data_IF_981279250403
#
_entry.id   IF_981279250403
#
_cell.length_a   1.000
_cell.length_b   1.000
_cell.length_c   1.000
_cell.angle_alpha   90.00
_cell.angle_beta   90.00
_cell.angle_gamma   90.00
#
_symmetry.space_group_name_H-M   'P 1'
#
loop_
_entity.id
_entity.type
_entity.pdbx_description
1 polymer ?
#
# COMPACT_ATOMS: atom_id res chain seq x y z
N UNK A 1 -12.66 -10.79 18.93
CA UNK A 1 -11.18 -10.19 18.91
C UNK A 1 -11.25 -8.58 19.85
N UNK A 2 -10.18 -8.41 20.08
CA UNK A 2 -10.06 -6.97 20.84
C UNK A 2 -8.91 -6.39 20.33
N UNK A 3 -9.70 -4.83 21.27
CA UNK A 3 -9.05 -3.79 19.97
C UNK A 3 -7.52 -3.62 19.72
N UNK A 4 -6.47 -4.11 21.01
CA UNK A 4 -5.19 -4.55 20.86
C UNK A 4 -4.86 -5.47 19.61
N UNK A 5 -5.34 -6.32 19.45
CA UNK A 5 -5.30 -7.32 19.10
C UNK A 5 -5.15 -7.54 16.87
N UNK A 6 -5.87 -6.60 16.86
CA UNK A 6 -6.51 -6.25 15.47
C UNK A 6 -5.19 -5.37 14.43
N UNK A 7 -4.73 -6.24 14.34
CA UNK A 7 -3.61 -5.57 13.37
C UNK A 7 -3.50 -5.97 11.45
N UNK A 8 -2.75 -4.82 11.00
CA UNK A 8 -2.08 -4.93 9.72
C UNK A 8 -1.25 -6.46 9.66
N UNK A 9 -1.35 -7.56 9.20
CA UNK A 9 -0.51 -8.53 9.12
C UNK A 9 0.64 -8.53 7.65
N UNK A 10 0.42 -7.66 7.00
CA UNK A 10 1.06 -7.79 5.53
C UNK A 10 1.38 -5.96 5.76
N UNK A 11 2.25 -5.58 5.79
CA UNK A 11 2.93 -3.81 5.68
C UNK A 11 3.13 -3.98 4.32
N UNK A 12 2.14 -3.87 3.54
CA UNK A 12 1.97 -3.00 2.41
C UNK A 12 2.08 -1.72 2.23
N UNK A 13 2.81 -1.26 1.36
CA UNK A 13 3.41 0.46 1.06
C UNK A 13 2.20 0.70 0.06
N UNK A 14 0.92 1.26 1.10
CA UNK A 14 -0.17 1.77 0.09
C UNK A 14 -0.71 3.24 0.33
N UNK A 15 -0.93 4.06 -0.77
CA UNK A 15 -0.95 5.43 -1.05
C UNK A 15 -1.80 6.00 0.51
N UNK A 16 -1.28 6.75 0.34
CA UNK A 16 -2.04 7.99 1.47
C UNK A 16 -3.62 8.06 1.43
N UNK A 17 -4.60 8.02 2.31
CA UNK A 17 -5.84 8.73 2.34
C UNK A 17 -5.95 9.83 2.40
N UNK A 18 -5.93 10.34 0.91
CA UNK A 18 -6.34 11.47 0.37
C UNK A 18 -7.57 11.78 0.70
N UNK A 19 -8.10 13.14 1.20
CA UNK A 19 -9.51 13.74 0.96
C UNK A 19 -10.59 14.00 2.10
N UNK A 20 -10.31 13.40 3.55
CA UNK A 20 -11.17 12.84 4.24
C UNK A 20 -10.96 14.00 5.47
N UNK A 21 -9.83 14.87 5.46
CA UNK A 21 -9.29 16.21 5.87
C UNK A 21 -10.61 17.25 5.43
N UNK A 22 -10.84 17.57 3.87
CA UNK A 22 -11.30 18.19 3.38
C UNK A 22 -13.16 17.91 3.59
N UNK A 23 -13.27 17.07 4.17
CA UNK A 23 -15.17 16.37 4.21
C UNK A 23 -15.61 17.15 5.48
N UNK A 24 -16.80 17.96 5.19
CA UNK A 24 -17.34 18.19 6.58
C UNK A 24 -17.80 17.70 7.62
N UNK A 25 -17.55 18.32 8.58
CA UNK A 25 -17.62 18.07 10.18
C UNK A 25 -19.51 17.79 10.54
N UNK A 26 -19.58 16.35 10.42
CA UNK A 26 -21.08 16.07 10.38
C UNK A 26 -21.62 15.44 12.21
N UNK A 27 -22.70 15.54 12.35
CA UNK A 27 -22.87 14.22 13.75
C UNK A 27 -22.34 12.93 13.70
N UNK A 28 -22.36 12.28 14.58
CA UNK A 28 -21.67 10.74 14.68
C UNK A 28 -23.14 9.96 13.76
N UNK A 29 -23.92 10.20 13.48
CA UNK A 29 -25.50 9.51 13.22
C UNK A 29 -25.03 9.64 11.51
N UNK A 30 -25.06 11.06 11.20
CA UNK A 30 -24.84 11.27 9.67
C UNK A 30 -23.42 10.61 9.38
N UNK A 31 -22.63 10.90 9.80
CA UNK A 31 -20.72 10.23 9.55
C UNK A 31 -20.81 8.82 9.48
N UNK A 32 -21.93 7.94 10.44
CA UNK A 32 -21.78 6.34 10.15
C UNK A 32 -23.00 5.80 9.06
N UNK A 33 -23.37 6.77 9.04
CA UNK A 33 -24.82 6.27 8.04
C UNK A 33 -24.73 6.00 6.64
N UNK A 34 -23.55 6.26 6.27
CA UNK A 34 -22.90 5.18 4.87
C UNK A 34 -22.79 3.69 5.06
N UNK A 35 -22.14 3.09 6.38
CA UNK A 35 -21.71 2.04 6.97
C UNK A 35 -22.85 1.34 7.60
N UNK A 36 -23.70 1.87 8.22
CA UNK A 36 -24.45 1.08 9.10
C UNK A 36 -25.32 -0.37 8.11
N UNK A 37 -24.82 -0.39 7.21
CA UNK A 37 -25.38 -1.78 6.98
C UNK A 37 -24.91 -2.83 6.96
N UNK A 38 -23.47 -2.18 7.36
CA UNK A 38 -21.99 -3.46 7.73
C UNK A 38 -22.04 -3.90 9.31
N UNK A 39 -22.50 -3.12 9.82
CA UNK A 39 -22.37 -3.39 10.82
C UNK A 39 -23.96 -3.16 11.87
N UNK A 40 -24.39 -4.60 12.20
CA UNK A 40 -26.01 -5.00 13.30
C UNK A 40 -25.95 -4.03 14.08
N UNK A 41 -26.97 -3.30 13.92
CA UNK A 41 -27.63 -2.67 15.69
C UNK A 41 -26.34 -1.56 15.48
N UNK A 42 -25.89 -1.01 14.58
CA UNK A 42 -24.95 0.37 14.99
C UNK A 42 -26.05 1.74 15.06
N UNK A 43 -27.22 1.85 14.90
CA UNK A 43 -28.07 2.80 15.38
C UNK A 43 -28.20 2.82 16.57
N UNK A 44 -28.28 1.30 17.48
CA UNK A 44 -28.31 1.20 18.79
C UNK A 44 -27.20 1.57 19.51
N UNK A 45 -26.20 1.07 19.22
CA UNK A 45 -24.85 1.80 19.79
C UNK A 45 -24.10 3.27 19.49
N UNK A 46 -24.77 3.96 18.32
CA UNK A 46 -24.14 4.90 18.60
C UNK A 46 -25.52 6.02 19.46
N UNK A 47 -26.04 5.30 20.12
CA UNK A 47 -27.03 6.07 21.00
C UNK A 47 -26.37 6.08 22.76
N UNK A 48 -26.19 4.42 22.42
CA UNK A 48 -24.95 3.94 23.66
C UNK A 48 -23.91 4.99 23.98
N UNK A 49 -23.14 4.99 22.80
CA UNK A 49 -22.16 6.23 22.72
C UNK A 49 -22.34 8.10 22.88
N UNK A 50 -22.97 7.83 22.35
CA UNK A 50 -23.90 9.20 22.80
C UNK A 50 -24.54 9.82 24.26
N UNK A 51 -24.66 8.27 24.68
CA UNK A 51 -25.45 8.73 26.33
C UNK A 51 -24.25 8.58 27.41
N UNK A 52 -23.32 7.94 26.77
CA UNK A 52 -22.24 7.51 28.04
C UNK A 52 -20.34 8.44 27.35
N UNK A 53 -20.57 9.45 26.23
CA UNK A 53 -19.74 10.07 25.86
C UNK A 53 -19.74 10.92 27.31
N UNK A 54 -18.17 11.52 27.40
CA UNK A 54 -18.12 12.55 28.26
C UNK A 54 -18.05 14.30 27.60
N UNK A 55 -19.27 14.88 28.21
CA UNK A 55 -19.57 16.13 28.09
C UNK A 55 -20.73 16.21 29.20
N UNK A 56 -19.90 17.56 29.85
CA UNK A 56 -19.04 19.02 29.08
C UNK A 56 -17.37 17.90 29.02
N UNK A 57 -16.48 18.25 27.93
CA UNK A 57 -15.52 17.92 28.09
C UNK A 57 -14.45 18.81 28.10
N UNK A 58 -13.58 18.84 29.52
CA UNK A 58 -12.55 19.38 29.78
C UNK A 58 -12.02 19.95 28.14
N UNK A 59 -11.91 19.34 27.33
CA UNK A 59 -10.90 19.54 26.12
C UNK A 59 -11.32 20.19 25.15
N UNK A 60 -12.54 20.20 25.25
CA UNK A 60 -13.86 21.39 24.06
C UNK A 60 -14.23 19.99 23.56
N UNK A 61 -14.54 19.11 23.19
CA UNK A 61 -15.17 18.31 22.41
C UNK A 61 -16.48 18.12 22.44
N UNK A 62 -17.04 18.06 21.46
CA UNK A 62 -18.67 18.05 21.57
C UNK A 62 -18.97 16.99 21.84
N UNK A 63 -20.17 16.76 21.84
CA UNK A 63 -21.11 15.70 22.22
C UNK A 63 -20.71 14.46 20.93
N UNK A 64 -20.85 14.93 19.81
CA UNK A 64 -20.21 14.03 18.79
C UNK A 64 -19.03 13.31 18.80
N UNK A 65 -18.44 14.09 18.82
CA UNK A 65 -17.01 14.27 19.12
C UNK A 65 -16.37 12.92 19.83
N UNK A 66 -16.93 13.49 21.10
CA UNK A 66 -16.45 12.17 22.18
C UNK A 66 -17.50 10.85 22.29
N UNK A 67 -18.02 10.97 21.55
CA UNK A 67 -19.38 9.87 21.34
C UNK A 67 -18.46 9.24 20.21
N UNK A 68 -17.86 9.67 19.31
CA UNK A 68 -17.35 9.21 18.20
C UNK A 68 -16.13 8.69 19.06
N UNK A 69 -15.03 8.84 20.01
CA UNK A 69 -13.77 8.41 20.40
C UNK A 69 -14.51 7.18 21.02
N UNK A 70 -15.43 7.42 22.05
CA UNK A 70 -16.48 6.12 22.96
C UNK A 70 -16.55 4.83 22.15
N UNK A 71 -17.25 5.31 20.66
CA UNK A 71 -17.97 3.83 20.03
C UNK A 71 -17.12 3.25 19.28
N UNK A 72 -15.71 4.07 19.24
CA UNK A 72 -14.42 3.38 18.24
C UNK A 72 -13.50 2.19 19.49
N UNK A 73 -13.73 2.97 20.81
CA UNK A 73 -13.41 1.93 22.19
C UNK A 73 -14.16 0.86 22.36
N UNK A 74 -15.31 1.07 21.87
CA UNK A 74 -16.74 -0.34 22.49
C UNK A 74 -16.41 -1.15 21.85
N UNK A 75 -16.58 -2.71 22.75
CA UNK A 75 -16.58 -3.85 22.14
C UNK A 75 -18.07 -4.34 22.11
N UNK A 76 -18.78 -5.04 21.38
CA UNK A 76 -20.07 -5.91 21.14
C UNK A 76 -20.06 -6.60 19.68
N UNK A 77 -21.17 -7.94 20.56
CA UNK A 77 -20.90 -8.86 19.29
C UNK A 77 -19.91 -9.41 18.99
N UNK A 78 -19.83 -9.73 17.47
CA UNK A 78 -18.30 -10.57 16.54
C UNK A 78 -17.82 -9.36 15.67
N UNK A 79 -18.85 -8.49 15.30
CA UNK A 79 -18.13 -6.96 14.68
C UNK A 79 -18.32 -5.96 15.15
N UNK A 80 -17.22 -5.39 15.84
CA UNK A 80 -17.46 -4.03 16.00
C UNK A 80 -17.00 -2.53 15.14
N UNK A 81 -17.41 -1.54 15.24
CA UNK A 81 -17.11 -0.20 14.50
C UNK A 81 -14.97 -0.32 14.15
N UNK A 82 -14.63 -0.28 15.04
CA UNK A 82 -12.97 -0.45 15.06
C UNK A 82 -12.84 -1.85 13.98
N UNK A 83 -13.11 -2.66 14.14
CA UNK A 83 -12.91 -3.96 13.34
C UNK A 83 -12.99 -3.90 11.63
N UNK A 84 -14.34 -3.51 11.58
CA UNK A 84 -14.70 -2.39 10.11
C UNK A 84 -13.86 -1.58 9.49
N UNK A 85 -13.56 -0.64 11.00
CA UNK A 85 -12.96 0.58 10.21
C UNK A 85 -11.53 0.07 9.66
N UNK A 86 -10.65 -0.15 10.63
CA UNK A 86 -9.42 -0.93 10.48
C UNK A 86 -9.01 -1.73 9.25
N UNK A 87 -10.20 -2.65 8.89
CA UNK A 87 -10.10 -3.38 7.71
C UNK A 87 -10.25 -2.56 6.59
N UNK A 88 -11.16 -1.97 6.18
CA UNK A 88 -11.14 -1.34 5.76
C UNK A 88 -9.71 0.14 5.22
N UNK A 89 -9.20 0.09 6.12
CA UNK A 89 -8.18 1.15 6.41
C UNK A 89 -6.68 0.41 5.66
N UNK A 90 -7.24 -0.89 5.76
CA UNK A 90 -6.26 -1.77 5.33
C UNK A 90 -5.85 -2.82 3.85
N UNK A 91 -7.13 -1.56 3.31
CA UNK A 91 -7.40 -1.80 1.65
C UNK A 91 -6.81 -1.59 0.86
N UNK A 92 -6.23 -1.99 -0.15
CA UNK A 92 -5.49 -1.34 -1.13
C UNK A 92 -6.15 -0.41 -2.19
N UNK A 93 -7.82 -0.75 -1.81
CA UNK A 93 -9.39 0.24 -2.16
C UNK A 93 -9.25 1.60 -1.65
N UNK A 94 -8.59 2.12 -2.07
CA UNK A 94 -8.68 3.87 -1.60
C UNK A 94 -10.03 4.65 -1.48
N UNK A 95 -10.51 4.00 -2.56
CA UNK A 95 -11.67 4.70 -3.02
C UNK A 95 -13.03 4.15 -2.03
N UNK A 96 -13.01 2.57 -1.81
CA UNK A 96 -13.84 2.56 -1.07
C UNK A 96 -13.86 3.20 0.67
N UNK A 97 -12.17 3.87 0.75
CA UNK A 97 -12.77 4.30 1.94
C UNK A 97 -13.84 5.55 1.96
N UNK A 98 -14.11 5.69 0.74
CA UNK A 98 -14.45 7.32 0.79
C UNK A 98 -16.04 7.44 1.71
N UNK A 99 -16.46 6.17 1.41
CA UNK A 99 -17.74 5.98 2.98
C UNK A 99 -17.64 6.34 4.49
N UNK A 100 -15.66 6.20 4.82
CA UNK A 100 -15.64 6.51 5.86
C UNK A 100 -15.42 7.64 6.47
N UNK A 101 -15.25 8.47 5.13
CA UNK A 101 -14.54 10.21 5.36
C UNK A 101 -15.04 11.05 6.25
N UNK A 102 -16.33 11.16 6.07
CA UNK A 102 -17.15 11.68 7.36
C UNK A 102 -16.76 11.25 8.75
N UNK A 103 -16.51 10.11 8.75
CA UNK A 103 -16.47 9.39 10.18
C UNK A 103 -15.01 9.58 10.90
N UNK A 104 -13.97 9.37 9.87
CA UNK A 104 -12.35 9.74 9.64
C UNK A 104 -12.29 10.91 10.07
N UNK A 105 -13.17 12.17 9.37
CA UNK A 105 -12.67 13.57 9.64
C UNK A 105 -13.46 13.99 11.60
N UNK A 106 -14.72 13.55 11.29
CA UNK A 106 -15.17 13.74 12.87
C UNK A 106 -13.81 13.31 14.05
N UNK A 107 -13.63 11.66 14.04
CA UNK A 107 -12.53 11.39 14.77
C UNK A 107 -11.37 12.19 15.00
N UNK A 108 -10.75 12.08 13.44
CA UNK A 108 -9.48 13.07 13.58
C UNK A 108 -9.86 14.23 14.48
N UNK A 109 -10.67 15.06 14.04
CA UNK A 109 -10.90 16.22 14.61
C UNK A 109 -11.37 15.99 16.47
N UNK A 110 -11.61 15.41 16.96
CA UNK A 110 -11.86 14.77 18.12
C UNK A 110 -10.58 14.58 18.45
N UNK A 111 -9.61 13.87 18.37
CA UNK A 111 -8.69 13.62 18.40
C UNK A 111 -7.13 14.68 18.43
N UNK A 112 -7.50 15.94 17.52
CA UNK A 112 -6.91 16.79 18.13
C UNK A 112 -7.04 17.76 18.97
N UNK A 113 -7.76 17.43 20.10
CA UNK A 113 -8.67 18.31 20.98
C UNK A 113 -8.02 17.14 22.25
N UNK A 114 -7.19 16.29 22.17
CA UNK A 114 -7.04 15.25 22.77
C UNK A 114 -5.40 15.55 23.36
N UNK A 115 -5.06 15.22 24.48
CA UNK A 115 -4.08 15.45 25.29
C UNK A 115 -3.26 14.53 24.39
N UNK A 116 -1.59 15.18 23.68
CA UNK A 116 -1.09 14.51 23.30
C UNK A 116 0.39 14.00 24.24
N UNK A 117 0.87 12.50 24.13
CA UNK A 117 1.97 11.94 25.29
C UNK A 117 2.68 11.69 24.58
N UNK A 118 3.89 11.77 24.90
CA UNK A 118 5.33 11.23 24.51
C UNK A 118 5.83 9.68 25.64
N UNK A 119 5.20 8.50 24.97
CA UNK A 119 5.33 7.89 25.99
C UNK A 119 5.54 6.16 25.68
N UNK A 120 6.16 5.62 26.14
CA UNK A 120 6.25 4.29 25.58
C UNK A 120 4.84 3.21 25.75
N UNK A 121 4.08 3.08 24.85
CA UNK A 121 3.25 2.43 24.78
C UNK A 121 3.23 0.84 24.22
N UNK A 122 2.30 -0.48 24.04
CA UNK A 122 2.36 -1.59 23.79
C UNK A 122 0.95 -1.78 23.18
N UNK A 123 1.27 -2.67 22.22
CA UNK A 123 0.56 -3.68 21.59
C UNK A 123 0.74 -4.86 21.03
N UNK A 124 -0.21 -5.95 21.78
CA UNK A 124 -0.38 -7.17 21.15
C UNK A 124 -0.73 -7.47 20.15
N UNK A 125 -0.81 -8.54 19.39
CA UNK A 125 -1.01 -9.40 18.66
C UNK A 125 -1.21 -11.07 18.67
N UNK A 126 -2.41 -11.64 18.85
CA UNK A 126 -2.33 -13.11 18.60
C UNK A 126 -1.53 -14.04 17.63
N UNK A 127 -0.61 -13.20 16.94
CA UNK A 127 0.06 -14.14 15.36
C UNK A 127 1.22 -13.68 15.43
N UNK A 128 2.38 -14.34 15.25
CA UNK A 128 3.87 -14.00 15.50
C UNK A 128 4.39 -13.30 13.64
N UNK A 129 4.13 -12.27 13.66
CA UNK A 129 4.61 -11.42 12.60
C UNK A 129 5.97 -10.68 12.83
N UNK A 130 6.11 -10.78 14.01
CA UNK A 130 7.47 -10.08 14.54
C UNK A 130 9.05 -10.59 13.65
N UNK A 131 8.74 -11.73 13.49
CA UNK A 131 9.79 -12.23 12.42
C UNK A 131 9.82 -11.90 10.88
N UNK A 132 9.52 -11.21 10.51
CA UNK A 132 8.95 -10.44 9.17
C UNK A 132 9.53 -9.10 9.32
N UNK A 133 10.09 -8.12 10.33
CA UNK A 133 10.59 -7.23 10.91
C UNK A 133 12.42 -7.41 10.89
N UNK A 134 12.93 -6.39 10.01
CA UNK A 134 14.10 -5.94 10.51
C UNK A 134 14.52 -4.44 11.22
N UNK A 135 16.07 -4.68 11.68
CA UNK A 135 16.54 -3.55 12.19
C UNK A 135 16.44 -2.19 11.04
N UNK A 136 15.85 -0.65 11.32
CA UNK A 136 15.58 0.09 10.80
C UNK A 136 14.80 0.27 10.23
N UNK A 137 13.94 -0.63 9.51
CA UNK A 137 12.80 -1.10 8.37
C UNK A 137 11.38 0.07 8.77
N UNK A 138 11.57 1.01 7.89
CA UNK A 138 9.87 1.88 8.02
C UNK A 138 8.90 0.92 7.57
N UNK A 139 7.83 0.97 8.25
CA UNK A 139 6.68 0.72 8.57
C UNK A 139 5.28 1.75 8.47
N UNK A 140 4.53 1.45 7.76
CA UNK A 140 3.56 2.35 7.59
C UNK A 140 1.87 1.78 8.70
N UNK A 141 1.23 2.24 9.48
CA UNK A 141 -0.08 1.88 10.07
C UNK A 141 -1.40 2.32 10.04
N UNK A 142 -1.67 1.34 8.47
CA UNK A 142 -2.73 2.42 8.18
C UNK A 142 -4.04 2.26 9.30
N UNK A 143 -4.33 1.39 9.92
CA UNK A 143 -4.87 1.26 10.84
C UNK A 143 -5.13 2.09 12.43
N UNK A 144 -6.22 2.29 12.97
CA UNK A 144 -6.49 3.53 13.79
C UNK A 144 -5.88 2.15 15.21
N UNK A 145 -5.18 2.55 15.74
CA UNK A 145 -3.98 1.91 16.70
C UNK A 145 -4.58 2.18 18.02
N UNK A 146 -5.33 1.27 19.02
CA UNK A 146 -5.40 1.25 20.40
C UNK A 146 -3.96 0.73 21.19
N UNK A 147 -3.34 1.27 21.73
CA UNK A 147 -1.86 1.01 22.38
C UNK A 147 -1.98 1.37 23.57
N UNK A 148 -1.80 0.77 25.11
CA UNK A 148 -1.72 0.52 26.35
C UNK A 148 -0.28 1.02 27.21
N UNK A 149 -0.42 1.90 27.96
CA UNK A 149 0.57 2.50 28.52
C UNK A 149 0.62 1.70 29.85
N UNK A 150 -0.58 0.65 29.95
CA UNK A 150 -0.48 -0.45 31.31
C UNK A 150 -0.19 -1.61 30.80
N UNK A 151 0.81 -2.13 32.10
CA UNK A 151 1.48 -3.34 31.56
C UNK A 151 0.65 -4.62 32.22
N UNK A 152 -0.94 -3.86 32.81
CA UNK A 152 -1.67 -4.90 32.99
C UNK A 152 -2.19 -5.56 31.70
N UNK A 153 -2.84 -4.66 30.88
CA UNK A 153 -3.26 -5.51 29.37
C UNK A 153 -2.20 -6.01 28.49
N UNK A 154 -0.92 -6.06 28.97
CA UNK A 154 0.40 -6.37 28.28
C UNK A 154 0.45 -8.19 28.45
N UNK A 155 0.25 -8.27 30.06
CA UNK A 155 0.08 -9.75 30.70
C UNK A 155 -0.76 -11.17 30.00
N UNK A 156 -1.51 -10.44 29.43
CA UNK A 156 -2.41 -11.18 28.70
C UNK A 156 -1.88 -11.81 27.27
N UNK A 157 -1.11 -10.78 26.67
CA UNK A 157 -0.55 -10.92 25.68
C UNK A 157 1.06 -11.73 25.75
N UNK A 158 1.21 -11.92 27.02
CA UNK A 158 2.80 -12.58 27.47
C UNK A 158 2.52 -14.28 27.85
N UNK A 159 1.51 -14.40 27.65
CA UNK A 159 0.97 -16.10 27.91
C UNK A 159 1.28 -16.79 27.29
N UNK A 160 2.32 -18.08 27.93
CA UNK A 160 2.97 -19.16 27.30
C UNK A 160 2.36 -20.02 26.51
N UNK A 161 1.23 -20.03 25.91
CA UNK A 161 0.88 -21.21 25.49
C UNK A 161 0.43 -20.79 23.82
N UNK A 162 0.50 -19.50 23.09
CA UNK A 162 0.51 -19.43 21.99
C UNK A 162 1.49 -18.41 21.49
N UNK A 163 2.13 -18.73 20.45
CA UNK A 163 2.74 -17.49 19.61
C UNK A 163 2.42 -16.37 19.21
N UNK A 164 2.98 -15.34 19.82
CA UNK A 164 2.38 -13.81 19.68
C UNK A 164 3.76 -13.07 19.17
N UNK A 165 2.93 -11.16 19.04
CA UNK A 165 3.99 -10.79 18.35
C UNK A 165 3.72 -9.44 19.78
N UNK A 166 4.56 -8.78 20.43
CA UNK A 166 4.37 -7.62 20.90
C UNK A 166 5.12 -6.48 20.73
N UNK A 167 4.58 -5.21 20.43
CA UNK A 167 4.80 -4.24 19.94
C UNK A 167 5.27 -3.04 21.09
N UNK A 168 6.70 -2.73 21.50
CA UNK A 168 7.05 -1.81 22.11
C UNK A 168 7.01 -0.53 21.32
N UNK A 169 6.06 0.21 21.44
CA UNK A 169 6.11 1.50 21.04
C UNK A 169 6.87 3.24 21.91
N UNK A 170 7.61 3.43 21.36
CA UNK A 170 8.04 5.09 21.45
C UNK A 170 6.77 5.68 20.59
N UNK A 171 5.84 6.00 21.57
CA UNK A 171 5.04 6.70 20.87
C UNK A 171 5.43 8.55 20.66
N UNK A 172 5.12 9.60 19.89
CA UNK A 172 5.69 11.05 19.80
C UNK A 172 3.80 11.83 19.35
N UNK A 173 2.92 11.27 18.73
CA UNK A 173 1.98 11.81 18.79
C UNK A 173 0.72 10.78 18.90
N UNK A 174 1.20 10.35 20.36
CA UNK A 174 -0.05 8.97 20.62
C UNK A 174 -1.09 9.72 21.42
N UNK A 175 -2.36 9.86 21.31
CA UNK A 175 -3.29 10.69 21.86
C UNK A 175 -4.26 9.79 23.33
N UNK A 176 -4.02 10.17 24.25
CA UNK A 176 -4.61 9.67 25.31
C UNK A 176 -6.00 10.03 25.25
N UNK A 177 -6.70 8.86 25.78
CA UNK A 177 -8.16 8.93 25.52
C UNK A 177 -9.14 8.60 27.23
N UNK A 178 -8.02 8.55 28.26
CA UNK A 178 -8.71 8.37 29.35
C UNK A 178 -9.81 9.93 29.30
N UNK A 179 -11.23 9.13 30.17
CA UNK A 179 -12.27 10.18 29.92
C UNK A 179 -13.34 9.91 29.20
N UNK A 180 -12.98 8.80 27.65
CA UNK A 180 -13.53 8.84 26.69
C UNK A 180 -13.57 7.73 25.82
N UNK A 181 -12.56 6.77 26.68
CA UNK A 181 -13.13 5.42 26.02
C UNK A 181 -13.76 4.43 27.30
N UNK A 182 -14.26 3.44 26.27
CA UNK A 182 -15.39 2.26 27.12
C UNK A 182 -14.88 1.83 28.53
N UNK A 183 -12.86 1.77 28.33
CA UNK A 183 -12.34 0.93 29.52
C UNK A 183 -11.08 1.43 30.06
N UNK A 184 -11.72 2.39 30.72
CA UNK A 184 -10.74 3.47 31.48
C UNK A 184 -9.92 2.80 32.34
N UNK A 185 -9.66 1.55 32.37
CA UNK A 185 -8.79 1.07 33.88
C UNK A 185 -7.46 0.57 32.36
N UNK A 186 -7.68 0.68 31.06
CA UNK A 186 -6.51 0.41 30.50
C UNK A 186 -5.41 1.48 29.84
N UNK A 187 -5.56 2.62 30.25
CA UNK A 187 -4.90 3.86 29.83
C UNK A 187 -4.79 3.43 28.06
N UNK A 188 -5.33 3.61 27.68
CA UNK A 188 -5.47 3.51 26.11
C UNK A 188 -5.41 4.70 25.77
N UNK A 189 -4.15 4.70 24.78
CA UNK A 189 -3.29 5.39 23.90
C UNK A 189 -3.46 5.61 22.74
N UNK A 190 -4.36 6.17 21.68
CA UNK A 190 -4.44 6.34 19.84
C UNK A 190 -3.42 6.58 19.36
N UNK A 191 -2.92 5.74 18.45
CA UNK A 191 -2.32 6.40 17.20
C UNK A 191 -2.93 6.51 16.10
N UNK A 192 -2.77 7.45 15.15
CA UNK A 192 -3.65 7.83 14.09
C UNK A 192 -3.35 6.95 13.49
N UNK A 193 -4.26 6.64 12.14
CA UNK A 193 -4.31 6.14 10.72
C UNK A 193 -3.36 6.72 10.25
N UNK A 194 -2.40 5.87 9.40
CA UNK A 194 -0.81 5.84 9.15
C UNK A 194 -0.11 6.59 9.61
N UNK A 195 0.36 6.37 10.92
CA UNK A 195 1.90 6.59 11.15
C UNK A 195 2.29 5.73 10.81
N UNK A 196 3.43 6.52 10.72
CA UNK A 196 4.91 5.47 10.55
C UNK A 196 6.20 5.71 11.31
N UNK A 197 6.60 4.18 11.51
CA UNK A 197 7.42 3.61 12.74
C UNK A 197 8.90 3.08 12.04
N UNK A 198 9.98 3.50 12.98
CA UNK A 198 11.05 2.99 12.50
C UNK A 198 11.25 1.62 13.42
N UNK A 199 11.72 0.37 12.86
CA UNK A 199 12.19 -0.74 13.28
C UNK A 199 13.34 -0.05 14.37
N UNK A 200 13.56 -0.15 15.95
CA UNK A 200 14.59 0.28 16.22
C UNK A 200 15.63 -0.49 16.45
N UNK A 201 15.56 -2.00 16.78
CA UNK A 201 16.66 -2.91 16.74
C UNK A 201 16.04 -4.21 15.95
N UNK A 202 17.18 -4.95 15.37
CA UNK A 202 15.98 -6.70 15.01
C UNK A 202 14.87 -6.98 16.39
N UNK A 203 13.96 -8.11 15.61
CA UNK A 203 13.07 -8.65 16.95
C UNK A 203 13.45 -9.48 17.80
N UNK A 204 13.40 -9.38 18.97
CA UNK A 204 13.89 -10.38 19.93
C UNK A 204 12.85 -11.36 20.26
N UNK A 205 13.60 -12.19 19.80
CA UNK A 205 12.61 -13.99 19.75
C UNK A 205 12.59 -14.44 21.39
N UNK A 206 11.59 -14.57 22.20
CA UNK A 206 11.29 -14.95 23.14
C UNK A 206 11.00 -16.56 23.24
N UNK A 207 11.96 -17.66 24.19
CA UNK A 207 11.75 -18.85 24.55
C UNK A 207 10.51 -19.76 24.13
N UNK A 208 9.77 -19.05 23.63
CA UNK A 208 7.98 -19.71 23.39
C UNK A 208 8.20 -19.31 21.58
N UNK A 209 8.98 -18.91 21.00
CA UNK A 209 8.76 -18.73 19.58
C UNK A 209 7.75 -17.09 19.33
N UNK A 210 7.31 -16.24 19.94
CA UNK A 210 6.81 -15.28 20.23
C UNK A 210 8.14 -14.28 20.11
N UNK A 211 7.43 -12.72 19.16
CA UNK A 211 8.60 -11.37 19.08
C UNK A 211 7.96 -10.62 19.85
N UNK A 212 8.98 -9.94 20.49
CA UNK A 212 8.91 -8.57 20.94
C UNK A 212 9.86 -7.59 19.86
N UNK A 213 8.59 -6.48 19.07
CA UNK A 213 9.24 -5.81 18.30
C UNK A 213 8.98 -4.08 18.80
N UNK A 214 9.93 -3.77 18.78
CA UNK A 214 10.62 -2.73 19.53
C UNK A 214 10.35 -1.18 18.01
N UNK A 215 9.45 -0.07 18.16
CA UNK A 215 9.27 0.88 17.39
C UNK A 215 9.38 1.76 17.71
N UNK A 216 9.88 3.06 17.21
CA UNK A 216 10.10 4.60 17.44
C UNK A 216 9.21 5.47 16.36
N UNK A 217 7.99 6.11 16.68
CA UNK A 217 7.18 6.82 15.85
C UNK A 217 8.24 8.15 15.16
N UNK A 218 7.66 8.12 13.92
CA UNK A 218 8.77 8.92 13.35
C UNK A 218 7.54 10.68 13.25
N UNK A 219 8.39 11.12 13.95
CA UNK A 219 7.56 12.71 13.88
C UNK A 219 7.97 13.55 12.73
N UNK A 220 6.82 13.73 11.82
CA UNK A 220 7.47 15.14 10.89
C UNK A 220 7.74 16.09 11.64
N UNK A 221 7.76 16.87 12.32
CA UNK A 221 8.49 17.83 13.28
C UNK A 221 9.96 17.96 13.63
N UNK A 222 10.42 16.65 13.70
CA UNK A 222 11.54 16.64 14.70
C UNK A 222 12.94 16.16 13.71
N UNK A 223 13.06 17.50 13.09
CA UNK A 223 14.39 17.43 12.18
C UNK A 223 15.34 17.11 13.58
N UNK A 224 15.27 16.35 14.22
CA UNK A 224 16.37 15.72 15.06
C UNK A 224 17.86 15.27 14.22
N UNK A 225 18.99 15.70 14.18
CA UNK A 225 20.05 14.95 13.39
C UNK A 225 20.47 13.54 14.14
N UNK A 226 20.23 12.27 13.46
CA UNK A 226 20.45 11.45 14.11
C UNK A 226 22.50 11.23 14.18
N UNK A 227 22.94 12.27 15.21
CA UNK A 227 24.52 12.98 14.90
C UNK A 227 25.36 12.41 16.34
N UNK A 228 24.58 11.56 17.44
CA UNK A 228 25.27 11.72 18.37
C UNK A 228 25.74 10.31 19.10
N UNK A 229 25.11 9.02 18.22
CA UNK A 229 25.58 8.20 18.16
C UNK A 229 26.18 7.14 17.29
N UNK A 230 26.56 7.78 16.41
CA UNK A 230 27.34 7.15 14.92
C UNK A 230 28.99 7.69 15.16
N UNK A 231 29.19 8.91 15.90
CA UNK A 231 30.48 9.29 15.81
C UNK A 231 31.74 8.82 16.42
N UNK A 232 31.59 7.74 17.09
CA UNK A 232 32.86 6.75 17.73
C UNK A 232 33.45 5.94 16.92
N UNK A 233 32.21 5.67 15.75
CA UNK A 233 32.39 4.37 15.04
C UNK A 233 32.30 4.76 13.57
N UNK A 234 32.48 5.86 13.60
CA UNK A 234 32.42 7.17 11.99
C UNK A 234 34.24 7.19 11.87
N UNK A 235 35.34 7.96 13.04
CA UNK A 235 36.83 7.73 13.32
C UNK A 235 37.45 6.94 12.34
N UNK A 236 37.32 5.82 12.62
CA UNK A 236 38.64 4.42 11.75
C UNK A 236 38.05 4.55 10.09
N UNK A 237 37.11 5.43 9.65
CA UNK A 237 37.10 5.01 8.32
C UNK A 237 37.15 5.80 7.09
N UNK A 238 37.36 6.98 7.75
CA UNK A 238 38.26 8.29 6.79
C UNK A 238 39.03 8.16 5.56
N UNK A 239 38.60 7.71 4.46
CA UNK A 239 39.41 7.91 3.36
C UNK A 239 37.96 8.06 2.05
N UNK A 240 38.16 9.16 1.78
CA UNK A 240 37.53 9.95 1.11
C UNK A 240 36.19 9.47 0.01
N UNK A 241 35.32 10.26 -0.33
CA UNK A 241 34.06 11.30 -0.64
C UNK A 241 32.99 10.39 -1.79
N UNK A 242 32.01 10.21 -1.68
CA UNK A 242 30.53 11.26 -1.17
C UNK A 242 29.33 10.57 -0.90
N UNK A 243 28.73 11.58 -0.22
CA UNK A 243 27.41 11.26 0.13
C UNK A 243 26.08 10.64 -0.87
N UNK A 244 25.14 10.15 -0.40
CA UNK A 244 23.90 10.99 -1.10
C UNK A 244 22.53 10.42 -0.01
N UNK A 245 21.86 11.45 1.09
CA UNK A 245 20.70 10.73 1.40
C UNK A 245 19.10 11.18 0.79
N UNK A 246 18.61 10.32 0.65
CA UNK A 246 17.15 10.54 0.06
C UNK A 246 16.16 11.36 0.78
N UNK A 247 16.37 12.50 -0.21
CA UNK A 247 15.05 13.69 0.32
C UNK A 247 13.49 13.31 -0.48
N UNK A 248 12.59 13.54 0.33
CA UNK A 248 10.85 13.53 -0.04
C UNK A 248 11.46 14.69 -1.19
N UNK A 249 11.37 13.90 -2.63
CA UNK A 249 11.51 15.39 -3.71
C UNK A 249 9.88 15.72 -3.95
N UNK A 250 9.57 16.79 -3.09
CA UNK A 250 9.04 17.73 -3.49
C UNK A 250 9.18 18.52 -4.99
N UNK A 251 8.69 18.18 -6.32
CA UNK A 251 8.80 18.40 -7.03
C UNK A 251 8.05 20.03 -6.83
N UNK A 252 8.53 20.95 -6.92
CA UNK A 252 8.04 22.16 -7.88
C UNK A 252 7.31 22.36 -9.04
N UNK A 253 6.47 22.78 -9.37
CA UNK A 253 5.89 22.80 -10.64
C UNK A 253 6.59 23.02 -11.94
N UNK A 254 7.69 23.41 -11.47
CA UNK A 254 8.49 24.17 -12.69
C UNK A 254 9.96 23.22 -12.37
N UNK A 255 10.08 22.16 -11.49
CA UNK A 255 10.86 21.32 -11.67
C UNK A 255 11.12 21.06 -12.85
N UNK A 256 12.85 20.81 -13.11
CA UNK A 256 13.52 20.38 -14.56
C UNK A 256 13.82 18.97 -13.76
N UNK A 257 13.89 18.04 -14.48
CA UNK A 257 14.95 17.04 -14.38
C UNK A 257 16.13 17.34 -14.56
N UNK A 258 16.63 16.63 -13.66
CA UNK A 258 18.34 16.58 -13.38
C UNK A 258 18.90 16.75 -14.43
N UNK A 259 19.36 17.05 -15.37
CA UNK A 259 20.57 17.49 -16.45
C UNK A 259 21.29 16.24 -16.95
N UNK A 260 21.30 15.49 -15.82
CA UNK A 260 22.18 14.19 -16.12
C UNK A 260 21.86 13.48 -14.77
N UNK A 261 20.76 12.47 -15.92
CA UNK A 261 20.19 11.02 -15.95
C UNK A 261 21.19 9.73 -15.24
N UNK A 262 21.00 8.91 -14.60
CA UNK A 262 21.78 7.98 -13.97
C UNK A 262 21.65 6.66 -14.77
N UNK A 263 21.73 5.68 -14.83
CA UNK A 263 21.54 4.76 -15.83
C UNK A 263 21.44 4.08 -14.89
N UNK A 264 20.33 2.92 -14.94
CA UNK A 264 19.40 2.07 -13.46
C UNK A 264 19.34 0.78 -14.20
N UNK A 265 19.13 0.20 -15.37
CA UNK A 265 18.64 -0.79 -15.72
C UNK A 265 19.59 -0.73 -17.37
N UNK A 266 20.27 -2.05 -17.15
CA UNK A 266 21.27 -2.01 -18.88
C UNK A 266 22.44 -1.36 -18.17
N UNK A 267 23.04 -0.55 -19.66
CA UNK A 267 24.56 0.07 -19.70
C UNK A 267 25.62 -0.58 -20.33
N UNK A 268 25.27 -1.70 -20.68
CA UNK A 268 26.38 -2.51 -21.10
C UNK A 268 26.68 -3.14 -22.33
N UNK A 269 25.70 -2.09 -23.32
CA UNK A 269 25.70 -2.35 -24.52
C UNK A 269 24.28 -3.19 -24.74
N UNK A 270 24.08 -3.64 -26.11
CA UNK A 270 22.43 -4.67 -26.37
C UNK A 270 23.17 -5.56 -26.85
N UNK A 271 22.29 -6.65 -26.06
CA UNK A 271 22.15 -7.95 -25.90
C UNK A 271 21.82 -8.89 -25.04
N UNK A 272 22.00 -10.20 -24.59
CA UNK A 272 21.18 -11.09 -24.19
C UNK A 272 21.49 -11.63 -22.70
N UNK A 273 22.17 -11.05 -22.49
CA UNK A 273 23.20 -10.76 -20.40
C UNK A 273 21.53 -10.21 -19.78
N UNK A 274 21.97 -10.76 -18.57
CA UNK A 274 21.18 -10.13 -17.51
C UNK A 274 21.38 -8.81 -17.49
N UNK A 275 22.59 -8.10 -17.68
CA UNK A 275 22.96 -6.91 -17.42
C UNK A 275 22.90 -6.03 -18.58
N UNK A 276 22.44 -7.05 -20.11
CA UNK A 276 21.81 -6.20 -21.59
C UNK A 276 20.55 -5.95 -21.68
N UNK A 277 20.49 -5.06 -22.45
CA UNK A 277 18.85 -4.43 -22.65
C UNK A 277 19.18 -4.74 -24.13
N UNK A 278 17.94 -4.80 -25.05
CA UNK A 278 17.65 -5.12 -26.77
C UNK A 278 16.51 -4.24 -26.67
N UNK A 279 16.90 -3.19 -27.27
CA UNK A 279 15.14 -2.28 -27.66
C UNK A 279 14.26 -2.24 -26.77
N UNK A 280 14.35 -1.63 -25.30
CA UNK A 280 13.69 -1.38 -24.27
C UNK A 280 12.31 -0.76 -25.05
N UNK A 281 11.37 -1.04 -25.29
CA UNK A 281 9.91 -0.36 -25.76
C UNK A 281 8.78 0.43 -24.62
N UNK A 282 8.51 -0.49 -23.33
CA UNK A 282 7.85 -0.09 -22.50
C UNK A 282 8.40 -0.18 -20.92
N UNK A 283 8.14 0.02 -20.28
CA UNK A 283 8.80 -0.28 -18.78
C UNK A 283 7.70 0.32 -17.74
N UNK A 284 7.41 -0.37 -16.57
CA UNK A 284 6.86 -0.47 -15.46
C UNK A 284 7.22 -0.09 -14.73
N UNK A 285 6.99 0.55 -13.15
CA UNK A 285 7.98 0.59 -12.10
C UNK A 285 6.92 0.25 -10.99
N UNK A 286 7.39 -0.87 -10.31
CA UNK A 286 6.26 -1.14 -9.24
C UNK A 286 6.30 -0.20 -7.77
N UNK A 287 5.67 -0.38 -6.56
CA UNK A 287 6.29 0.65 -6.01
C UNK A 287 7.02 0.77 -4.43
N UNK A 288 7.78 -0.57 -4.98
CA UNK A 288 8.96 -1.09 -4.77
C UNK A 288 10.05 -0.42 -5.30
N UNK A 289 10.01 0.23 -6.47
CA UNK A 289 11.17 0.43 -7.25
C UNK A 289 11.76 -0.68 -8.10
N UNK A 290 10.74 -1.89 -8.09
CA UNK A 290 11.09 -3.00 -9.33
C UNK A 290 10.51 -2.39 -10.35
N UNK A 291 11.75 -2.33 -11.68
CA UNK A 291 11.21 -2.56 -12.89
C UNK A 291 11.08 -3.13 -13.61
N UNK A 292 10.00 -3.60 -14.08
CA UNK A 292 9.65 -4.31 -15.47
C UNK A 292 9.61 -4.06 -16.70
N UNK A 293 10.86 -4.53 -17.75
CA UNK A 293 11.20 -3.95 -18.71
C UNK A 293 10.61 -4.52 -19.77
N UNK A 294 9.67 -4.25 -21.04
CA UNK A 294 9.62 -5.27 -22.15
C UNK A 294 10.57 -4.90 -23.14
N UNK A 295 11.23 -5.99 -23.23
CA UNK A 295 12.50 -6.14 -24.34
C UNK A 295 11.84 -6.47 -25.71
N UNK A 296 11.77 -5.70 -26.71
CA UNK A 296 11.35 -5.99 -27.46
C UNK A 296 12.09 -7.07 -28.86
N UNK A 297 13.52 -6.96 -28.74
CA UNK A 297 14.33 -7.83 -29.74
C UNK A 297 14.75 -8.78 -29.05
N UNK A 298 14.51 -9.09 -27.59
CA UNK A 298 15.23 -10.14 -26.91
C UNK A 298 13.42 -11.07 -26.42
N UNK A 299 12.56 -10.58 -26.66
CA UNK A 299 11.37 -11.10 -27.16
C UNK A 299 11.08 -11.46 -25.53
N UNK A 300 11.51 -11.13 -24.51
CA UNK A 300 11.37 -11.19 -22.91
C UNK A 300 10.79 -10.07 -22.09
N UNK A 301 10.35 -10.65 -20.97
CA UNK A 301 10.34 -9.11 -19.78
C UNK A 301 11.26 -9.45 -18.80
N UNK A 302 12.37 -8.37 -18.45
CA UNK A 302 13.08 -8.27 -17.66
C UNK A 302 12.21 -7.33 -16.03
N UNK A 303 12.54 -7.92 -15.06
CA UNK A 303 12.98 -7.59 -13.70
C UNK A 303 13.88 -6.89 -13.25
N UNK A 304 13.53 -5.38 -12.72
CA UNK A 304 14.79 -5.11 -12.58
C UNK A 304 14.77 -3.71 -11.40
N UNK A 305 15.50 -4.64 -10.06
CA UNK A 305 15.08 -3.84 -8.33
C UNK A 305 16.21 -2.92 -8.40
N UNK A 306 16.26 -1.55 -8.12
CA UNK A 306 16.75 -0.07 -7.84
C UNK A 306 18.14 -1.13 -7.12
N UNK A 307 19.24 -0.37 -7.71
CA UNK A 307 20.61 -0.94 -7.31
C UNK A 307 21.01 -1.89 -8.18
N UNK A 308 20.34 -3.27 -8.56
CA UNK A 308 20.77 -4.34 -8.93
C UNK A 308 22.03 -4.22 -10.33
N UNK A 309 23.04 -4.35 -10.08
CA UNK A 309 23.67 -4.74 -11.33
C UNK A 309 23.03 -5.60 -13.16
N UNK A 310 22.41 -6.51 -12.34
CA UNK A 310 21.34 -7.42 -13.53
C UNK A 310 20.11 -7.45 -12.83
N UNK A 311 19.59 -7.76 -14.33
CA UNK A 311 18.08 -7.87 -14.37
C UNK A 311 17.50 -9.62 -14.47
N UNK A 312 16.13 -10.09 -14.02
CA UNK A 312 15.72 -11.45 -13.85
C UNK A 312 14.91 -11.58 -14.87
N UNK A 313 14.81 -12.67 -15.47
CA UNK A 313 13.91 -13.00 -16.69
C UNK A 313 12.83 -13.47 -15.99
N UNK A 314 11.20 -12.47 -15.95
CA UNK A 314 10.40 -12.81 -15.41
C UNK A 314 8.89 -13.82 -16.69
N UNK A 315 9.42 -13.27 -17.81
CA UNK A 315 7.91 -13.82 -18.60
C UNK A 315 9.18 -14.02 -20.14
N UNK A 316 9.39 -14.91 -20.75
CA UNK A 316 9.43 -15.26 -22.24
C UNK A 316 10.72 -15.82 -21.77
N UNK A 317 11.74 -15.42 -22.77
CA UNK A 317 13.47 -15.64 -22.24
C UNK A 317 13.65 -17.58 -22.86
N UNK A 318 13.34 -17.80 -23.83
CA UNK A 318 13.40 -18.66 -24.36
C UNK A 318 13.59 -18.53 -25.74
N UNK A 319 14.32 -17.94 -26.42
CA UNK A 319 13.89 -17.00 -27.98
C UNK A 319 12.85 -16.70 -28.14
N UNK A 320 12.32 -16.52 -29.66
CA UNK A 320 11.47 -16.04 -29.43
C UNK A 320 10.28 -17.43 -30.66
N UNK A 321 9.39 -16.87 -29.88
CA UNK A 321 8.47 -18.21 -30.72
C UNK A 321 6.78 -18.18 -29.90
N UNK A 322 6.02 -19.04 -30.50
CA UNK A 322 4.72 -19.09 -29.99
C UNK A 322 3.94 -20.32 -28.95
N UNK A 323 4.68 -20.73 -28.51
CA UNK A 323 4.48 -21.45 -27.42
C UNK A 323 4.08 -20.77 -25.59
N UNK A 324 3.91 -21.33 -24.80
CA UNK A 324 3.02 -20.51 -23.70
C UNK A 324 4.26 -20.18 -22.67
N UNK A 325 5.66 -20.60 -22.54
CA UNK A 325 6.77 -19.94 -22.11
C UNK A 325 7.54 -19.25 -23.02
N UNK A 326 7.15 -18.91 -24.14
CA UNK A 326 7.86 -17.61 -24.75
C UNK A 326 7.03 -16.23 -25.61
N UNK A 327 7.62 -15.66 -25.72
CA UNK A 327 6.87 -14.35 -26.24
C UNK A 327 7.02 -14.05 -27.85
N UNK A 328 7.42 -12.78 -28.60
CA UNK A 328 7.43 -12.89 -29.86
C UNK A 328 7.04 -11.16 -30.37
N UNK A 329 8.40 -10.59 -29.96
CA UNK A 329 8.00 -8.88 -29.96
C UNK A 329 7.26 -8.20 -28.97
N UNK A 330 7.08 -8.69 -27.99
CA UNK A 330 6.43 -7.51 -26.76
C UNK A 330 6.65 -6.57 -26.94
N UNK A 331 5.16 -6.11 -26.86
CA UNK A 331 5.00 -4.06 -27.12
C UNK A 331 4.79 -3.16 -26.11
N UNK A 332 4.22 -4.56 -25.58
CA UNK A 332 3.65 -3.19 -23.77
C UNK A 332 3.19 -4.51 -22.65
N UNK A 333 3.29 -3.85 -21.79
CA UNK A 333 2.65 -4.79 -20.42
C UNK A 333 2.18 -4.20 -19.13
N UNK A 334 1.04 -4.85 -17.83
CA UNK A 334 0.89 -4.36 -17.36
C UNK A 334 0.77 -5.26 -16.39
N UNK A 335 1.10 -4.72 -14.78
CA UNK A 335 0.25 -5.76 -13.42
C UNK A 335 -0.46 -5.18 -13.30
N UNK A 336 -1.30 -6.78 -13.21
CA UNK A 336 -2.10 -6.84 -12.86
C UNK A 336 -2.29 -7.73 -11.19
N UNK A 337 -2.23 -6.46 -10.22
CA UNK A 337 -1.68 -6.32 -8.91
C UNK A 337 -2.89 -7.52 -7.85
N UNK A 338 -4.14 -7.66 -8.67
CA UNK A 338 -5.12 -8.36 -7.89
C UNK A 338 -4.82 -9.73 -8.15
N UNK A 339 -4.37 -10.06 -9.39
CA UNK A 339 -3.85 -11.84 -9.34
C UNK A 339 -2.55 -12.16 -9.33
N UNK A 340 -2.14 -11.04 -8.94
CA UNK A 340 -0.32 -11.18 -9.12
C UNK A 340 0.50 -11.55 -9.83
N UNK A 341 0.50 -11.22 -11.34
CA UNK A 341 0.38 -11.53 -13.03
C UNK A 341 0.71 -10.17 -13.77
N UNK A 342 1.48 -10.43 -14.91
CA UNK A 342 1.67 -9.11 -16.09
C UNK A 342 0.79 -9.68 -16.92
N UNK A 343 0.35 -8.54 -17.62
CA UNK A 343 -0.46 -8.93 -18.56
C UNK A 343 0.04 -8.32 -19.68
N UNK A 344 0.34 -8.72 -20.60
CA UNK A 344 1.62 -8.56 -21.60
C UNK A 344 0.79 -8.82 -23.21
N UNK A 345 0.64 -7.77 -23.98
CA UNK A 345 0.70 -7.30 -25.59
C UNK A 345 2.00 -8.72 -25.80
N UNK A 346 1.62 -9.22 -26.64
CA UNK A 346 2.76 -10.28 -27.35
C UNK A 346 2.49 -10.12 -28.64
N UNK A 347 2.78 -9.20 -29.18
CA UNK A 347 2.02 -8.78 -30.20
C UNK A 347 2.65 -9.49 -31.64
N UNK A 348 3.53 -10.31 -31.55
CA UNK A 348 4.14 -11.23 -32.92
C UNK A 348 3.49 -11.97 -33.15
N UNK A 349 2.79 -12.82 -31.60
CA UNK A 349 1.72 -13.76 -31.85
C UNK A 349 0.73 -13.45 -31.68
N UNK A 350 0.23 -12.07 -32.07
CA UNK A 350 -0.80 -11.67 -31.85
C UNK A 350 -2.40 -11.88 -31.01
N UNK A 351 -1.60 -11.80 -29.54
CA UNK A 351 -1.99 -12.39 -28.43
C UNK A 351 -1.80 -11.39 -27.11
N UNK A 352 -2.99 -11.44 -26.09
CA UNK A 352 -2.29 -10.52 -24.88
C UNK A 352 -3.02 -12.17 -23.90
N UNK A 353 -1.24 -12.18 -23.65
CA UNK A 353 -0.88 -13.45 -22.22
C UNK A 353 -1.30 -12.69 -20.44
N UNK A 354 -2.11 -13.51 -20.14
CA UNK A 354 -1.58 -13.70 -18.56
C UNK A 354 -0.32 -14.33 -18.18
N UNK A 355 0.69 -13.89 -17.74
CA UNK A 355 1.95 -14.40 -16.47
C UNK A 355 1.93 -14.34 -15.01
N UNK A 356 1.73 -15.73 -14.13
CA UNK A 356 1.37 -15.50 -12.72
C UNK A 356 3.27 -15.27 -12.10
N UNK A 357 3.03 -14.42 -11.46
CA UNK A 357 4.78 -13.92 -10.99
C UNK A 357 4.63 -15.35 -9.62
N UNK A 358 3.53 -15.75 -9.57
CA UNK A 358 3.45 -16.99 -8.05
C UNK A 358 4.41 -17.83 -8.55
N UNK A 359 5.42 -18.52 -7.55
CA UNK A 359 6.23 -19.69 -7.48
C UNK A 359 5.28 -20.68 -8.11
N UNK A 360 6.68 -21.07 -8.95
CA UNK A 360 5.92 -22.43 -9.86
C UNK A 360 5.60 -21.94 -11.61
N UNK A 361 5.36 -20.93 -11.51
CA UNK A 361 4.45 -20.64 -13.09
C UNK A 361 5.91 -19.99 -14.12
N UNK A 362 5.70 -20.94 -15.11
CA UNK A 362 6.96 -20.61 -16.14
C UNK A 362 6.27 -20.67 -17.65
N UNK A 363 4.89 -20.75 -17.44
CA UNK A 363 4.22 -20.20 -18.91
C UNK A 363 3.40 -19.48 -18.69
N UNK A 364 2.70 -18.28 -20.03
CA UNK A 364 1.60 -18.39 -19.86
C UNK A 364 -0.21 -18.12 -20.14
N UNK A 365 -0.61 -17.70 -19.80
CA UNK A 365 -1.83 -18.16 -20.36
C UNK A 365 -2.60 -17.41 -20.92
N UNK A 366 -3.34 -17.58 -21.88
CA UNK A 366 -3.96 -16.66 -23.26
C UNK A 366 -5.22 -16.19 -22.53
N UNK A 367 -5.36 -14.75 -22.83
CA UNK A 367 -6.55 -13.83 -22.48
C UNK A 367 -7.24 -13.59 -23.42
N UNK A 368 -6.32 -12.58 -24.43
CA UNK A 368 -7.27 -12.57 -25.80
C UNK A 368 -6.58 -12.89 -27.36
N UNK A 369 -7.23 -13.41 -28.16
CA UNK A 369 -6.28 -14.06 -29.65
C UNK A 369 -6.47 -13.30 -30.56
N UNK A 370 -6.51 -13.21 -31.83
CA UNK A 370 -6.18 -12.60 -32.70
C UNK A 370 -6.44 -10.92 -32.57
N UNK A 371 -5.79 -10.36 -31.80
CA UNK A 371 -5.09 -8.77 -31.07
C UNK A 371 -3.89 -8.51 -31.90
N UNK A 372 -3.85 -7.73 -32.44
CA UNK A 372 -2.28 -7.16 -32.96
C UNK A 372 -2.14 -6.03 -31.67
N UNK A 373 -1.83 -6.28 -30.44
CA UNK A 373 -2.21 -5.82 -29.21
C UNK A 373 -0.59 -5.04 -29.42
N UNK A 374 -0.47 -3.44 -29.47
CA UNK A 374 0.14 -2.62 -29.36
C UNK A 374 0.70 -2.07 -27.74
N UNK A 375 -0.68 -1.67 -27.22
CA UNK A 375 -0.72 -1.07 -25.85
C UNK A 375 -2.11 -1.70 -25.27
N UNK A 376 -1.70 -1.64 -23.74
CA UNK A 376 -2.92 -2.04 -23.02
C UNK A 376 -2.89 -1.18 -21.57
N UNK A 377 -4.46 -0.83 -21.28
CA UNK A 377 -4.54 -0.42 -19.90
C UNK A 377 -5.70 -1.06 -19.20
N UNK A 378 -5.95 -1.15 -17.91
CA UNK A 378 -6.90 -1.57 -17.39
C UNK A 378 -7.44 -0.39 -16.14
N UNK A 379 -8.63 -0.60 -16.43
CA UNK A 379 -9.03 0.46 -15.14
C UNK A 379 -9.59 -0.19 -13.64
N UNK A 380 -10.03 0.85 -12.84
CA UNK A 380 -10.79 0.51 -11.68
C UNK A 380 -11.67 -0.54 -11.30
N UNK A 381 -12.63 -0.78 -12.54
CA UNK A 381 -12.95 -1.96 -12.50
C UNK A 381 -12.51 -3.13 -12.96
N UNK A 382 -11.55 -3.36 -13.37
CA UNK A 382 -11.22 -4.53 -13.92
C UNK A 382 -11.67 -5.04 -15.74
N UNK A 383 -11.80 -3.51 -16.31
CA UNK A 383 -11.73 -3.79 -18.27
C UNK A 383 -10.93 -3.68 -18.27
N UNK A 384 -10.31 -4.53 -19.25
CA UNK A 384 -8.85 -4.49 -19.66
C UNK A 384 -9.03 -4.00 -21.46
N UNK A 385 -8.85 -2.83 -21.66
CA UNK A 385 -8.33 -2.24 -22.86
C UNK A 385 -7.31 -2.13 -23.59
N UNK A 386 -7.56 -2.37 -24.94
CA UNK A 386 -6.56 -3.06 -25.75
C UNK A 386 -6.57 -2.15 -27.22
N UNK A 387 -5.56 -1.73 -27.53
CA UNK A 387 -5.18 -1.18 -28.95
C UNK A 387 -4.83 -2.34 -30.12
N UNK A 388 -5.36 -2.63 -30.63
CA UNK A 388 -5.54 -3.28 -32.60
C UNK A 388 -4.77 -2.28 -33.02
N UNK A 389 -3.98 -2.46 -33.43
CA UNK A 389 -2.69 -1.81 -34.65
C UNK A 389 -3.63 -2.01 -35.84
N UNK A 390 -3.18 -2.92 -36.10
CA UNK A 390 -4.26 -3.88 -37.49
C UNK A 390 -5.39 -3.25 -37.74
N UNK A 391 -6.14 -3.41 -36.70
CA UNK A 391 -7.63 -2.84 -37.02
C UNK A 391 -7.99 -1.47 -36.38
N UNK A 392 -7.03 -0.43 -36.71
CA UNK A 392 -6.85 0.49 -35.69
C UNK A 392 -8.36 1.19 -34.86
N UNK A 393 -8.25 0.37 -33.75
CA UNK A 393 -9.10 0.35 -33.06
C UNK A 393 -8.67 -0.24 -31.50
N UNK A 394 -9.22 0.53 -30.58
CA UNK A 394 -9.60 0.42 -29.01
C UNK A 394 -10.59 -0.28 -28.72
N UNK A 395 -10.47 -1.50 -28.20
CA UNK A 395 -11.67 -2.13 -27.56
C UNK A 395 -11.16 -2.29 -26.27
N UNK A 396 -12.72 -2.82 -25.49
CA UNK A 396 -12.32 -2.77 -23.92
C UNK A 396 -12.87 -4.38 -23.70
N UNK A 397 -12.78 -4.88 -22.71
CA UNK A 397 -12.86 -6.39 -22.26
C UNK A 397 -13.27 -6.51 -20.97
N UNK A 398 -14.37 -7.27 -20.60
CA UNK A 398 -14.47 -7.60 -19.20
C UNK A 398 -13.34 -8.95 -19.05
N UNK A 399 -12.24 -9.19 -18.33
CA UNK A 399 -11.86 -9.93 -18.11
C UNK A 399 -12.03 -11.50 -17.92
N UNK A 400 -11.75 -12.14 -18.75
CA UNK A 400 -12.61 -13.30 -19.54
C UNK A 400 -13.18 -13.56 -20.74
N UNK A 401 -14.04 -12.33 -21.02
CA UNK A 401 -14.57 -11.70 -22.03
C UNK A 401 -13.74 -12.27 -23.96
N UNK A 402 -14.27 -12.53 -24.85
CA UNK A 402 -13.46 -12.63 -26.34
C UNK A 402 -13.68 -12.01 -26.90
N UNK A 403 -15.02 -11.15 -26.57
CA UNK A 403 -15.25 -10.01 -27.43
C UNK A 403 -15.46 -8.56 -26.79
N UNK A 404 -14.89 -7.77 -27.02
CA UNK A 404 -14.17 -6.73 -26.97
C UNK A 404 -15.79 -5.47 -26.95
N UNK A 405 -15.72 -4.57 -25.93
CA UNK A 405 -16.82 -3.51 -27.06
C UNK A 405 -15.77 -2.41 -27.78
N UNK A 406 -15.80 -2.15 -28.54
CA UNK A 406 -15.21 -0.80 -29.42
C UNK A 406 -15.75 -0.08 -29.15
N UNK A 407 -14.54 1.15 -28.36
CA UNK A 407 -14.50 2.36 -27.63
C UNK A 407 -13.82 3.47 -27.81
N UNK A 408 -13.01 3.22 -29.21
CA UNK A 408 -12.80 4.30 -29.96
C UNK A 408 -11.66 3.91 -31.28
N UNK A 409 -11.65 4.53 -32.48
CA UNK A 409 -11.53 4.00 -33.67
C UNK A 409 -12.55 3.28 -34.51
N UNK A 410 -11.86 1.74 -35.27
CA UNK A 410 -12.33 1.08 -36.14
C UNK A 410 -12.79 1.75 -37.60
N UNK A 411 -12.53 2.71 -37.69
CA UNK A 411 -13.22 3.22 -39.22
C UNK A 411 -12.07 3.41 -39.99
N UNK A 412 -10.76 2.69 -39.96
CA UNK A 412 -9.83 2.23 -40.42
C UNK A 412 -8.61 3.29 -40.28
N UNK A 413 -7.68 3.50 -40.84
CA UNK A 413 -6.00 3.73 -40.78
C UNK A 413 -6.74 5.54 -41.14
N UNK A 414 -6.43 6.72 -40.16
CA UNK A 414 -6.39 7.74 -41.14
C UNK A 414 -6.25 8.90 -40.22
N UNK A 415 -6.87 10.32 -40.10
CA UNK A 415 -7.07 11.34 -39.46
C UNK A 415 -8.02 11.77 -39.09
N UNK A 416 -9.04 11.33 -39.63
CA UNK A 416 -10.56 11.93 -39.31
C UNK A 416 -10.70 11.25 -38.13
N UNK A 417 -11.69 12.22 -37.09
CA UNK A 417 -12.15 12.25 -35.45
C UNK A 417 -12.24 10.68 -35.19
N UNK A 418 -13.00 9.97 -35.92
CA UNK A 418 -13.28 7.79 -35.59
C UNK A 418 -12.52 6.96 -36.52
N UNK A 419 -11.23 7.91 -36.58
CA UNK A 419 -9.90 7.20 -37.39
C UNK A 419 -8.71 7.00 -36.77
N UNK A 420 -8.16 6.00 -36.56
CA UNK A 420 -6.90 5.61 -36.03
C UNK A 420 -5.80 5.63 -36.80
N UNK A 421 -4.17 5.97 -36.98
CA UNK A 421 -2.94 5.92 -37.41
C UNK A 421 -2.24 4.81 -36.36
N UNK A 422 -2.06 4.02 -36.35
CA UNK A 422 -1.31 2.76 -35.57
C UNK A 422 -1.65 3.67 -34.15
N UNK A 423 -2.85 2.93 -33.07
CA UNK A 423 -2.86 3.17 -32.29
C UNK A 423 -2.02 2.79 -31.13
N UNK A 424 -0.82 3.37 -30.55
CA UNK A 424 0.02 2.59 -29.72
C UNK A 424 0.14 2.42 -28.02
N UNK A 425 -0.22 3.96 -27.66
CA UNK A 425 -0.08 3.83 -26.31
C UNK A 425 -1.62 4.30 -25.67
N UNK A 426 -1.92 3.42 -24.55
CA UNK A 426 -3.60 3.91 -24.05
C UNK A 426 -2.98 4.30 -22.48
N UNK A 427 -3.78 5.32 -21.58
CA UNK A 427 -3.01 5.24 -20.35
C UNK A 427 -4.01 5.71 -19.56
#
# INVERSE_FOLDING_TARGET
MNRFGDIEVLFKKLPPVYGYRSAALVSIEKALEPIQSQIDELPYYIKIAKRNCHFPSEHGLSRDQSAAVYIYTMEWGDITLYCVLNKALRSENRQALKIWFPYLKLLDTALDKLPTVKEAVWRGVSLDIGKNFTENQIVTWWSVSSCSSSVKVIKDFLDKDKKSTLFLIEAVNGKKISGYTEYENENEVILRMGSQFRVKSDPLEQSNGSHVVHLIEIDDNDDQPLASAMNDMYLAAAKSPTKTTSAILNLPVDARWAQKGVIVAGGNGAGYATNQLSHPISLFVDDDQTMFIVEFYNHRIMQWKMGDKNGEVVAGGYDYGNQLNQLNVPSDMLMDKETDSLIICDRGNKRVVRWSRRSGTTQGEILLDNITCWGLTMDDQRYLYVSDETKSEVRRYQIGDKNGTLVAGGNGYGADLNQFSWPTHIF
#
